data_IF_567135376586
#
_entry.id   IF_567135376586
#
_cell.length_a   1.000
_cell.length_b   1.000
_cell.length_c   1.000
_cell.angle_alpha   90.00
_cell.angle_beta   90.00
_cell.angle_gamma   90.00
#
_symmetry.space_group_name_H-M   'P 1'
#
loop_
_entity.id
_entity.type
_entity.pdbx_description
1 polymer ?
#
# COMPACT_ATOMS: atom_id res chain seq x y z
N UNK A 1 -9.03 -40.00 3.60
CA UNK A 1 -7.86 -39.72 3.54
C UNK A 1 -8.05 -38.15 3.73
N UNK A 2 -8.86 -37.58 4.29
CA UNK A 2 -9.55 -36.07 4.44
C UNK A 2 -9.56 -35.48 5.94
N UNK A 3 -8.34 -34.56 6.18
CA UNK A 3 -8.60 -34.32 7.66
C UNK A 3 -7.09 -32.51 7.49
N UNK A 4 -6.83 -32.98 6.82
CA UNK A 4 -5.69 -31.23 6.23
C UNK A 4 -6.88 -29.91 6.10
N UNK A 5 -8.10 -30.13 5.08
CA UNK A 5 -8.19 -29.01 4.87
C UNK A 5 -9.15 -27.48 5.97
N UNK A 6 -8.97 -28.04 7.29
CA UNK A 6 -9.45 -26.92 8.37
C UNK A 6 -8.84 -26.26 8.99
N UNK A 7 -7.67 -26.74 8.91
CA UNK A 7 -6.15 -26.09 8.96
C UNK A 7 -5.67 -24.98 8.01
N UNK A 8 -5.65 -25.51 7.33
CA UNK A 8 -5.16 -24.71 6.38
C UNK A 8 -5.52 -23.23 6.19
N UNK A 9 -7.35 -23.43 5.80
CA UNK A 9 -8.48 -22.45 6.14
C UNK A 9 -8.49 -21.80 7.05
N UNK A 10 -7.57 -22.48 8.49
CA UNK A 10 -7.56 -21.37 9.41
C UNK A 10 -6.51 -21.01 9.59
N UNK A 11 -5.41 -21.15 9.22
CA UNK A 11 -3.84 -20.38 9.61
C UNK A 11 -3.69 -19.24 8.25
N UNK A 12 -4.72 -19.19 6.88
CA UNK A 12 -4.90 -18.52 6.21
C UNK A 12 -5.79 -17.11 6.45
N UNK A 13 -6.87 -17.63 7.79
CA UNK A 13 -7.50 -16.20 8.29
C UNK A 13 -7.05 -15.84 9.47
N UNK A 14 -6.02 -16.18 9.68
CA UNK A 14 -4.84 -15.43 10.80
C UNK A 14 -4.17 -14.73 10.56
N UNK A 15 -3.30 -15.27 9.74
CA UNK A 15 -2.24 -14.41 8.37
C UNK A 15 -3.12 -13.33 7.93
N UNK A 16 -3.81 -13.26 6.98
CA UNK A 16 -4.72 -12.34 6.77
C UNK A 16 -5.44 -11.45 7.64
N UNK A 17 -5.55 -11.46 9.08
CA UNK A 17 -5.68 -10.43 10.31
C UNK A 17 -4.07 -10.20 10.87
N UNK A 18 -2.98 -10.32 10.26
CA UNK A 18 -1.63 -10.08 10.57
C UNK A 18 -1.36 -9.29 9.54
N UNK A 19 -1.68 -9.31 8.26
CA UNK A 19 -1.34 -8.57 7.26
C UNK A 19 -2.10 -7.42 7.49
N UNK A 20 -2.87 -7.17 7.66
CA UNK A 20 -3.98 -5.76 7.82
C UNK A 20 -3.46 -5.66 8.69
N UNK A 21 -3.32 -5.41 9.53
CA UNK A 21 -2.38 -5.29 11.31
C UNK A 21 -1.09 -4.74 10.32
N UNK A 22 -0.50 -5.14 10.06
CA UNK A 22 0.82 -4.73 8.97
C UNK A 22 1.06 -3.56 8.80
N UNK A 23 0.38 -3.87 7.79
CA UNK A 23 -0.15 -2.77 6.85
C UNK A 23 -0.88 -1.15 7.24
N UNK A 24 -1.60 -1.88 8.21
CA UNK A 24 -1.88 -0.22 9.37
C UNK A 24 -1.46 0.52 10.09
N UNK A 25 -0.01 -0.34 10.10
CA UNK A 25 1.32 0.14 11.19
C UNK A 25 2.45 0.52 10.53
N UNK A 26 2.73 0.32 9.28
CA UNK A 26 3.51 0.72 7.93
C UNK A 26 3.08 2.66 8.35
N UNK A 27 2.34 3.34 8.36
CA UNK A 27 1.74 4.31 8.68
C UNK A 27 2.00 5.43 7.16
N UNK A 28 2.33 4.91 6.06
CA UNK A 28 2.51 5.36 4.82
C UNK A 28 1.13 5.60 3.77
N UNK A 29 -0.37 4.75 5.02
CA UNK A 29 -1.56 5.23 4.65
C UNK A 29 -1.93 6.64 5.22
N UNK A 30 -1.14 7.20 6.36
CA UNK A 30 -1.22 8.33 7.34
C UNK A 30 -0.89 9.77 6.18
N UNK A 31 0.19 9.56 4.94
CA UNK A 31 0.40 10.38 4.32
C UNK A 31 -0.54 10.16 2.86
N UNK A 32 -1.19 8.89 2.64
CA UNK A 32 -1.83 9.02 1.61
C UNK A 32 -0.91 8.13 0.23
N UNK A 33 -0.04 7.57 0.92
CA UNK A 33 0.81 6.50 -0.18
C UNK A 33 -0.17 5.14 -0.44
N UNK A 34 -0.04 4.99 -1.68
CA UNK A 34 -0.70 3.28 -1.65
C UNK A 34 0.93 2.49 -1.73
N UNK A 35 0.48 1.32 -1.59
CA UNK A 35 1.34 0.33 -1.36
C UNK A 35 2.80 0.39 -2.86
N UNK A 36 2.27 0.20 -3.09
CA UNK A 36 3.27 0.34 -4.88
C UNK A 36 3.78 1.35 -4.73
N UNK A 37 3.43 2.52 -3.92
CA UNK A 37 4.91 3.93 -3.93
C UNK A 37 5.78 3.26 -3.46
N UNK A 38 5.98 2.76 -2.54
CA UNK A 38 7.10 2.46 -1.50
C UNK A 38 7.97 1.62 -1.97
N UNK A 39 7.89 1.27 -2.99
CA UNK A 39 8.79 0.01 -3.49
C UNK A 39 9.95 0.56 -3.88
N UNK A 40 11.05 0.09 -3.80
CA UNK A 40 12.25 0.97 -4.42
C UNK A 40 12.42 0.86 -5.83
N UNK A 41 12.79 1.83 -6.43
CA UNK A 41 12.69 2.17 -7.99
C UNK A 41 14.24 1.65 -8.76
N UNK A 42 14.14 0.23 -8.41
CA UNK A 42 15.84 -0.43 -9.53
C UNK A 42 15.47 -0.49 -11.07
N UNK A 43 16.11 -0.70 -11.89
CA UNK A 43 15.94 -0.89 -13.42
C UNK A 43 14.74 -1.81 -13.87
N UNK A 44 14.30 -2.26 -12.83
CA UNK A 44 12.52 -3.52 -13.62
C UNK A 44 11.21 -2.65 -13.00
N UNK A 45 11.77 -1.90 -11.64
CA UNK A 45 10.34 -1.22 -11.15
C UNK A 45 10.58 -0.01 -12.52
N UNK A 46 11.47 0.90 -13.16
CA UNK A 46 11.66 1.70 -13.69
C UNK A 46 10.97 1.47 -14.86
N UNK A 47 11.48 -0.62 -15.68
CA UNK A 47 10.60 -0.33 -16.85
C UNK A 47 8.78 -1.02 -16.36
N UNK A 48 8.57 -1.05 -15.40
CA UNK A 48 7.12 -1.51 -15.07
C UNK A 48 6.32 -0.10 -14.91
N UNK A 49 7.09 0.97 -14.16
CA UNK A 49 6.52 2.20 -14.80
C UNK A 49 6.26 2.99 -15.69
N UNK A 50 7.14 2.60 -16.47
CA UNK A 50 6.75 2.93 -18.17
C UNK A 50 5.87 2.29 -18.76
N UNK A 51 5.75 1.12 -18.38
CA UNK A 51 4.49 0.58 -19.25
C UNK A 51 2.90 0.80 -18.46
N UNK A 52 3.24 1.42 -17.37
CA UNK A 52 1.89 1.90 -16.98
C UNK A 52 1.13 3.06 -17.73
N UNK A 53 -0.42 3.14 -17.63
CA UNK A 53 -1.31 4.02 -18.53
C UNK A 53 -0.75 5.46 -17.80
N UNK A 54 -1.04 6.23 -18.77
CA UNK A 54 -0.36 7.68 -18.54
C UNK A 54 -1.35 8.50 -17.20
N UNK A 55 -3.32 7.56 -16.92
CA UNK A 55 -3.64 8.40 -15.84
C UNK A 55 -3.19 7.50 -14.68
N UNK A 56 -2.73 6.42 -14.84
CA UNK A 56 -2.25 5.59 -13.09
C UNK A 56 -0.92 6.39 -12.99
N UNK A 57 -0.01 6.77 -13.91
CA UNK A 57 1.56 7.40 -13.40
C UNK A 57 1.43 8.33 -13.13
N UNK A 58 0.13 9.78 -13.76
CA UNK A 58 -0.01 11.03 -13.15
C UNK A 58 -0.64 10.76 -11.68
N UNK A 59 -1.85 10.19 -11.26
CA UNK A 59 -1.66 9.58 -10.21
C UNK A 59 -1.42 8.99 -8.86
N UNK A 60 0.03 8.51 -9.43
CA UNK A 60 1.27 8.00 -8.24
C UNK A 60 2.15 9.40 -8.35
N UNK A 61 2.40 9.84 -9.24
CA UNK A 61 3.06 11.16 -9.03
C UNK A 61 2.40 12.31 -8.41
N UNK A 62 1.11 12.57 -8.35
CA UNK A 62 0.29 13.24 -7.22
C UNK A 62 0.21 12.75 -5.58
N UNK A 63 0.53 11.82 -5.58
CA UNK A 63 0.04 11.40 -4.34
C UNK A 63 1.87 11.51 -4.00
N UNK A 64 2.63 10.63 -4.51
CA UNK A 64 4.45 11.01 -4.15
C UNK A 64 4.44 12.49 -3.60
N UNK A 65 4.43 13.51 -4.70
CA UNK A 65 3.84 15.04 -4.19
C UNK A 65 3.74 15.18 -2.91
N UNK A 66 2.31 15.41 -3.07
CA UNK A 66 1.61 15.67 -1.74
C UNK A 66 2.21 14.80 -0.13
N UNK A 67 2.77 13.50 -0.69
CA UNK A 67 3.58 13.14 0.95
C UNK A 67 4.67 13.42 1.15
N UNK A 68 5.58 14.26 0.10
CA UNK A 68 6.64 14.80 0.13
C UNK A 68 6.25 16.30 0.94
N UNK A 69 5.38 17.04 0.82
CA UNK A 69 4.58 18.07 1.49
C UNK A 69 4.53 18.09 2.48
N UNK A 70 3.48 17.10 2.88
CA UNK A 70 3.50 16.58 4.44
C UNK A 70 4.51 15.98 5.11
N UNK A 71 5.35 15.32 4.35
CA UNK A 71 6.68 15.24 4.86
C UNK A 71 7.26 16.37 5.26
N UNK A 72 7.41 17.51 4.39
CA UNK A 72 8.13 18.70 4.92
C UNK A 72 7.40 19.09 6.26
N UNK A 73 6.32 19.37 6.33
CA UNK A 73 5.55 19.98 6.68
C UNK A 73 5.52 19.63 8.83
N UNK A 74 6.13 18.79 8.73
CA UNK A 74 6.05 17.04 9.51
C UNK A 74 4.50 17.09 9.62
N UNK A 75 3.57 17.02 8.93
CA UNK A 75 1.56 16.87 9.12
C UNK A 75 1.35 15.96 8.70
N UNK A 76 0.13 15.64 8.79
CA UNK A 76 -0.54 13.67 8.76
C UNK A 76 -1.79 14.29 8.14
N UNK A 77 -2.10 13.32 7.13
CA UNK A 77 -3.58 13.50 6.26
C UNK A 77 -4.45 13.38 7.52
N UNK A 78 -6.22 14.19 6.95
CA UNK A 78 -7.21 13.59 7.73
C UNK A 78 -7.51 12.52 7.76
N UNK A 79 -8.06 11.89 8.70
CA UNK A 79 -7.84 10.60 8.85
C UNK A 79 -9.48 9.71 8.03
N UNK A 80 -10.03 11.10 7.70
CA UNK A 80 -10.79 10.38 6.35
C UNK A 80 -10.54 10.41 4.99
N UNK A 81 -8.81 10.56 4.54
CA UNK A 81 -8.74 11.19 3.38
C UNK A 81 -7.67 9.55 3.28
N UNK A 82 -6.89 8.76 4.52
CA UNK A 82 -5.67 7.53 4.53
C UNK A 82 -6.49 6.42 3.56
N UNK A 83 -5.71 6.26 2.99
CA UNK A 83 -5.87 5.02 2.12
C UNK A 83 -6.57 3.88 3.04
N UNK A 84 -7.29 3.47 2.26
CA UNK A 84 -7.96 2.24 3.17
C UNK A 84 -7.31 0.83 2.82
N UNK A 85 -6.99 -0.14 3.61
CA UNK A 85 -6.48 -1.88 3.11
C UNK A 85 -7.42 -2.37 1.64
N UNK A 86 -8.60 -1.59 2.07
CA UNK A 86 -9.97 -2.32 1.17
C UNK A 86 -9.42 -1.09 -0.81
N UNK A 87 -8.64 -0.62 -0.61
CA UNK A 87 -8.85 -0.42 -1.71
C UNK A 87 -7.00 -0.88 -2.73
N UNK A 88 -6.68 -1.92 -1.77
CA UNK A 88 -5.39 -2.29 -2.85
C UNK A 88 -5.97 -3.87 -3.41
#
# INVERSE_FOLDING_TARGET
TSSAAPVLFATGRLMLGFQKWYYNTCGFSKIGLMRDDTIHEDSDVKEALRRLPEKEYNDRIFRIKRALDLSMKMQILPKDQWTKYEEV
#
